data_IF_014717997539
#
_entry.id   IF_014717997539
#
_cell.length_a   1.000
_cell.length_b   1.000
_cell.length_c   1.000
_cell.angle_alpha   90.00
_cell.angle_beta   90.00
_cell.angle_gamma   90.00
#
_symmetry.space_group_name_H-M   'P 1'
#
loop_
_entity.id
_entity.type
_entity.pdbx_description
1 polymer ?
#
# COMPACT_ATOMS: atom_id res chain seq x y z
N UNK A 1 11.29 -13.47 -0.64
CA UNK A 1 12.14 -13.50 0.77
C UNK A 1 12.14 -14.67 1.49
N UNK A 2 13.05 -14.82 1.95
CA UNK A 2 13.14 -16.58 2.53
C UNK A 2 12.52 -16.73 3.58
N UNK A 3 12.22 -17.78 4.50
CA UNK A 3 11.13 -18.13 5.35
C UNK A 3 11.92 -18.12 6.47
N UNK A 4 13.20 -18.27 6.10
CA UNK A 4 14.04 -17.92 7.73
C UNK A 4 14.18 -16.46 8.16
N UNK A 5 14.21 -15.52 6.93
CA UNK A 5 14.23 -13.42 7.23
C UNK A 5 12.76 -13.70 8.07
N UNK A 6 12.16 -14.27 7.61
CA UNK A 6 10.39 -14.00 8.01
C UNK A 6 10.16 -14.19 9.79
N UNK A 7 11.02 -15.92 9.69
CA UNK A 7 10.70 -15.95 11.23
C UNK A 7 11.83 -15.48 12.35
N UNK A 8 13.14 -14.88 11.46
CA UNK A 8 13.81 -13.87 12.22
C UNK A 8 13.41 -12.63 12.94
N UNK A 9 12.47 -11.93 11.58
CA UNK A 9 11.95 -10.61 11.62
C UNK A 9 10.49 -10.91 12.96
N UNK A 10 10.14 -11.93 12.66
CA UNK A 10 8.62 -12.04 13.63
C UNK A 10 8.98 -12.66 15.21
N UNK A 11 10.15 -12.72 15.76
CA UNK A 11 10.95 -13.00 16.89
C UNK A 11 11.22 -11.45 17.41
N UNK A 12 11.46 -10.24 16.63
CA UNK A 12 11.79 -9.06 17.23
C UNK A 12 10.31 -7.97 17.49
N UNK A 13 9.24 -8.68 17.21
CA UNK A 13 7.83 -8.08 17.22
C UNK A 13 7.54 -7.89 18.42
N UNK A 14 6.65 -6.82 19.28
CA UNK A 14 6.00 -7.10 20.48
C UNK A 14 5.49 -7.60 21.36
N UNK A 15 5.98 -8.51 22.37
CA UNK A 15 4.88 -9.68 23.11
C UNK A 15 4.09 -9.54 22.85
N UNK A 16 3.24 -8.27 23.12
CA UNK A 16 1.77 -8.14 22.80
C UNK A 16 0.89 -8.79 21.10
N UNK A 17 1.90 -7.95 19.78
CA UNK A 17 1.61 -8.89 18.82
C UNK A 17 2.29 -9.85 18.84
N UNK A 18 3.28 -10.88 19.35
CA UNK A 18 3.75 -12.08 18.94
C UNK A 18 2.49 -12.73 19.64
N UNK A 19 1.63 -12.62 20.75
CA UNK A 19 1.00 -13.83 21.29
C UNK A 19 -0.26 -13.06 20.13
N UNK A 20 -0.57 -12.15 19.84
CA UNK A 20 -1.54 -11.84 19.21
C UNK A 20 -1.62 -12.74 17.86
N UNK A 21 -0.49 -12.83 17.06
CA UNK A 21 0.13 -13.71 15.59
C UNK A 21 0.04 -15.43 16.19
N UNK A 22 0.47 -15.69 17.34
CA UNK A 22 0.66 -16.88 17.89
C UNK A 22 -1.22 -17.27 18.03
N UNK A 23 -1.74 -16.42 18.33
CA UNK A 23 -3.29 -16.90 18.85
C UNK A 23 -4.37 -17.14 17.68
N UNK A 24 -4.11 -16.20 16.50
CA UNK A 24 -4.47 -16.04 15.55
C UNK A 24 -3.99 -17.46 14.67
N UNK A 25 -2.55 -18.23 14.76
CA UNK A 25 -1.57 -18.60 14.20
C UNK A 25 -2.64 -20.18 13.32
N UNK A 26 -3.65 -20.14 12.98
CA UNK A 26 -4.24 -21.70 12.23
C UNK A 26 -4.07 -20.78 10.45
N UNK A 27 -3.79 -19.74 10.49
CA UNK A 27 -4.09 -18.82 9.41
C UNK A 27 -2.50 -18.36 8.69
N UNK A 28 -1.65 -19.29 9.21
CA UNK A 28 0.17 -18.80 9.00
C UNK A 28 0.17 -19.04 7.49
N UNK A 29 -0.29 -19.66 6.90
CA UNK A 29 -0.32 -19.46 5.14
C UNK A 29 -0.25 -18.66 4.69
N UNK A 30 -1.34 -17.55 4.95
CA UNK A 30 -1.66 -16.44 4.16
C UNK A 30 -0.65 -15.51 4.01
N UNK A 31 -0.06 -15.15 4.81
CA UNK A 31 1.34 -13.93 5.06
C UNK A 31 2.42 -13.96 4.30
N UNK A 32 2.68 -15.55 4.20
CA UNK A 32 3.44 -16.44 2.91
C UNK A 32 2.96 -16.28 1.48
N UNK A 33 1.95 -16.74 1.70
CA UNK A 33 1.28 -17.08 0.47
C UNK A 33 1.06 -16.06 -0.46
N UNK A 34 0.89 -14.41 0.12
CA UNK A 34 0.84 -12.99 -0.83
C UNK A 34 2.09 -12.92 -1.27
N UNK A 35 2.81 -13.00 -0.90
CA UNK A 35 4.53 -12.91 -1.11
C UNK A 35 4.95 -13.83 -2.20
N UNK A 36 4.48 -14.96 -2.28
CA UNK A 36 4.67 -15.87 -3.49
C UNK A 36 3.87 -15.93 -4.79
N UNK A 37 2.92 -14.96 -5.20
CA UNK A 37 2.79 -14.60 -6.14
C UNK A 37 4.08 -14.51 -7.07
N UNK A 38 4.59 -15.29 -7.75
CA UNK A 38 6.01 -15.63 -8.71
C UNK A 38 5.22 -14.81 -9.94
N UNK A 39 6.70 -13.71 -10.40
CA UNK A 39 6.70 -13.01 -11.33
C UNK A 39 5.93 -13.94 -12.46
N UNK A 40 5.04 -14.03 -12.83
CA UNK A 40 3.94 -14.99 -13.65
C UNK A 40 4.37 -13.59 -14.47
N UNK A 41 4.99 -13.66 -15.68
CA UNK A 41 5.44 -12.61 -16.87
C UNK A 41 4.13 -12.29 -17.73
N UNK A 42 3.40 -13.40 -17.51
CA UNK A 42 2.34 -13.36 -18.69
C UNK A 42 1.71 -12.18 -18.35
N UNK A 43 1.77 -11.16 -19.84
CA UNK A 43 0.60 -9.80 -19.87
C UNK A 43 -1.01 -9.99 -20.05
N UNK A 44 -1.36 -10.27 -18.05
CA UNK A 44 -2.78 -10.62 -18.20
C UNK A 44 -4.07 -9.23 -18.07
N UNK A 45 -2.96 -8.05 -18.02
CA UNK A 45 -4.00 -6.99 -18.00
C UNK A 45 -3.33 -5.99 -18.91
N UNK A 46 -3.29 -6.27 -20.49
CA UNK A 46 -2.92 -4.97 -21.41
C UNK A 46 -3.89 -3.87 -21.23
N UNK A 47 -4.83 -3.38 -20.71
CA UNK A 47 -5.70 -2.47 -20.68
C UNK A 47 -4.41 -1.58 -19.81
N UNK A 48 -4.25 -2.21 -18.78
CA UNK A 48 -3.44 -1.17 -17.40
C UNK A 48 -2.09 -0.39 -18.23
N UNK A 49 -1.73 -1.41 -19.44
CA UNK A 49 -0.14 -0.76 -19.77
C UNK A 49 -0.80 1.00 -21.03
N UNK A 50 -1.92 0.12 -21.96
CA UNK A 50 -2.52 0.93 -22.98
C UNK A 50 -2.56 2.19 -22.36
N UNK A 51 -3.23 2.53 -20.61
CA UNK A 51 -3.63 3.94 -20.43
C UNK A 51 -3.04 4.77 -20.16
N UNK A 52 -1.41 3.91 -19.82
CA UNK A 52 -0.25 4.84 -19.58
C UNK A 52 0.35 5.44 -20.37
N UNK A 53 0.84 4.31 -21.46
CA UNK A 53 1.00 4.67 -22.98
C UNK A 53 0.26 6.11 -23.33
N UNK A 54 -0.83 6.22 -23.42
CA UNK A 54 -1.69 7.52 -23.51
C UNK A 54 -1.23 8.51 -22.90
N UNK A 55 -0.89 8.60 -21.87
CA UNK A 55 -0.61 9.65 -20.97
C UNK A 55 0.97 10.34 -21.30
N UNK A 56 1.81 9.27 -21.39
CA UNK A 56 3.49 9.63 -21.89
C UNK A 56 3.32 10.78 -23.00
N UNK A 57 2.60 10.63 -24.21
CA UNK A 57 2.16 11.19 -25.00
C UNK A 57 1.87 13.01 -24.61
N UNK A 58 1.45 13.32 -23.49
CA UNK A 58 0.90 14.27 -23.03
C UNK A 58 2.07 15.11 -21.89
N UNK A 59 3.09 15.09 -21.68
CA UNK A 59 3.21 15.34 -20.39
C UNK A 59 4.52 16.22 -20.59
N UNK A 60 4.37 17.87 -20.41
CA UNK A 60 5.37 18.85 -20.18
C UNK A 60 5.72 19.59 -18.93
N UNK A 61 5.85 18.72 -17.62
CA UNK A 61 5.74 19.18 -16.33
C UNK A 61 7.18 18.71 -16.03
N UNK A 62 7.77 20.08 -15.27
CA UNK A 62 9.02 19.76 -14.44
C UNK A 62 8.69 20.07 -12.61
N UNK A 63 9.41 18.41 -12.42
CA UNK A 63 9.38 18.29 -10.83
C UNK A 63 9.77 19.10 -10.00
N UNK A 64 9.18 20.04 -9.30
CA UNK A 64 9.29 20.60 -7.89
C UNK A 64 10.52 19.89 -7.00
N UNK A 65 12.06 20.50 -7.31
CA UNK A 65 12.58 19.90 -6.53
C UNK A 65 12.50 19.80 -4.86
N UNK A 66 11.49 20.89 -4.14
CA UNK A 66 11.43 21.22 -2.48
C UNK A 66 10.07 20.57 -2.00
N UNK A 67 9.21 19.77 -2.45
CA UNK A 67 8.12 19.52 -1.47
C UNK A 67 8.18 18.16 -0.94
N UNK A 68 7.87 18.57 -0.04
CA UNK A 68 8.00 16.36 0.92
C UNK A 68 7.12 15.72 0.41
N UNK A 69 5.92 16.38 -0.75
CA UNK A 69 5.07 14.88 -1.07
C UNK A 69 5.42 15.48 -2.82
N UNK A 70 5.49 14.46 -3.91
CA UNK A 70 5.77 14.62 -5.26
C UNK A 70 4.38 14.54 -5.78
N UNK A 71 3.39 13.81 -5.39
CA UNK A 71 2.05 13.77 -6.51
C UNK A 71 1.05 14.12 -5.42
N UNK A 72 -0.01 14.01 -6.17
CA UNK A 72 -1.51 14.71 -5.53
C UNK A 72 -2.60 13.81 -6.65
N UNK A 73 -3.90 13.71 -5.69
CA UNK A 73 -4.57 13.28 -6.45
C UNK A 73 -5.01 14.33 -8.06
N UNK A 74 -4.60 15.14 -8.28
CA UNK A 74 -4.03 16.50 -9.52
C UNK A 74 -3.22 16.05 -10.32
N UNK A 75 -2.40 14.68 -9.63
CA UNK A 75 -1.25 14.28 -10.44
C UNK A 75 -1.60 13.83 -11.83
N UNK A 76 -1.50 13.85 -13.13
CA UNK A 76 -2.03 13.62 -14.46
C UNK A 76 -1.72 12.04 -14.90
N UNK A 77 -0.35 11.46 -14.04
CA UNK A 77 0.14 10.18 -14.11
C UNK A 77 -0.90 9.35 -12.68
N UNK A 78 -1.80 9.96 -12.07
CA UNK A 78 -2.09 9.08 -11.36
C UNK A 78 -3.69 9.07 -11.79
N UNK A 79 -4.32 10.01 -12.47
CA UNK A 79 -5.40 9.42 -12.92
C UNK A 79 -6.23 8.43 -13.25
N UNK A 80 -5.33 7.50 -14.01
CA UNK A 80 -5.95 6.42 -14.78
C UNK A 80 -6.13 5.75 -13.57
N UNK A 81 -5.20 5.35 -12.25
CA UNK A 81 -5.52 4.62 -11.39
C UNK A 81 -6.38 4.84 -10.38
N UNK A 82 -6.24 6.17 -10.49
CA UNK A 82 -7.23 6.86 -9.43
C UNK A 82 -8.96 6.56 -10.07
N UNK A 83 -9.19 7.04 -11.09
CA UNK A 83 -10.20 6.76 -11.61
C UNK A 83 -10.77 4.80 -11.73
N UNK A 84 -10.01 3.98 -12.27
CA UNK A 84 -9.50 2.29 -11.65
C UNK A 84 -10.41 2.51 -10.45
N UNK A 85 -9.57 3.06 -9.23
CA UNK A 85 -9.69 2.94 -7.96
C UNK A 85 -11.42 3.53 -7.36
N UNK A 86 -12.14 4.13 -7.97
CA UNK A 86 -13.32 4.79 -7.81
C UNK A 86 -14.27 4.15 -7.97
N UNK A 87 -13.80 3.07 -8.93
CA UNK A 87 -15.05 1.81 -9.81
C UNK A 87 -14.88 0.85 -8.45
N UNK A 88 -13.96 0.63 -7.48
CA UNK A 88 -13.64 -0.88 -6.61
C UNK A 88 -14.54 -0.33 -5.21
N UNK A 89 -15.14 -1.81 -4.74
CA UNK A 89 -15.42 -2.04 -3.55
C UNK A 89 -14.61 -1.56 -2.76
N UNK A 90 -14.82 -1.03 -1.19
CA UNK A 90 -14.02 -0.95 0.00
C UNK A 90 -13.15 -1.96 0.26
N UNK A 91 -13.69 -3.52 0.21
CA UNK A 91 -12.77 -4.76 0.42
C UNK A 91 -11.68 -5.30 -0.28
N UNK A 92 -12.01 -4.61 -1.81
CA UNK A 92 -11.18 -4.41 -2.79
C UNK A 92 -9.91 -3.82 -3.21
N UNK A 93 -10.18 -2.37 -2.64
CA UNK A 93 -9.34 -1.68 -1.98
C UNK A 93 -8.60 -2.14 -0.94
N UNK A 94 -9.28 -2.24 0.47
CA UNK A 94 -8.40 -2.98 1.31
C UNK A 94 -7.43 -4.05 1.37
N UNK A 95 -8.12 -5.01 0.46
CA UNK A 95 -7.14 -6.03 -0.10
C UNK A 95 -5.95 -5.22 -1.06
N UNK A 96 -6.05 -4.61 -1.88
CA UNK A 96 -4.84 -4.07 -3.13
C UNK A 96 -3.94 -3.15 -1.71
N UNK A 97 -4.23 -2.19 -1.11
CA UNK A 97 -3.21 -1.98 -0.10
C UNK A 97 -2.80 -2.53 0.64
N UNK A 98 -3.52 -3.69 1.36
CA UNK A 98 -2.08 -4.50 2.06
C UNK A 98 -1.41 -5.27 1.57
N UNK A 99 -1.46 -5.62 0.38
CA UNK A 99 -0.61 -6.33 -0.59
C UNK A 99 0.05 -5.71 -0.96
N UNK A 100 -0.24 -4.89 -1.39
CA UNK A 100 0.77 -3.70 -2.13
C UNK A 100 1.58 -2.85 -1.05
N UNK A 101 1.48 -3.10 0.10
CA UNK A 101 2.51 -2.33 1.35
C UNK A 101 3.62 -3.14 1.57
N UNK A 102 3.69 -4.18 0.94
CA UNK A 102 4.81 -5.44 0.96
C UNK A 102 5.80 -4.83 0.84
N UNK A 103 5.69 -4.09 -0.58
CA UNK A 103 7.00 -3.27 -1.14
C UNK A 103 7.48 -2.10 -0.54
N UNK A 104 6.56 -1.26 -0.19
CA UNK A 104 7.23 -0.22 0.23
C UNK A 104 7.86 -0.48 1.99
N UNK A 105 7.12 -1.58 2.54
CA UNK A 105 7.64 -2.40 4.11
C UNK A 105 9.23 -2.73 3.68
N UNK A 106 9.00 -3.78 2.74
CA UNK A 106 10.71 -4.26 2.57
C UNK A 106 11.21 -3.12 2.52
N UNK A 107 11.20 -2.17 1.64
CA UNK A 107 12.09 -1.08 1.24
C UNK A 107 12.48 -0.20 2.51
N UNK A 108 11.76 -0.10 3.24
CA UNK A 108 11.90 0.97 4.20
C UNK A 108 12.66 -0.27 4.95
N UNK A 109 12.36 -1.48 5.61
CA UNK A 109 12.92 -1.75 6.88
C UNK A 109 14.85 -2.51 6.13
N UNK A 110 14.71 -2.03 4.93
CA UNK A 110 16.39 -2.39 4.13
C UNK A 110 16.94 -1.26 4.53
N UNK A 111 16.40 0.37 4.94
CA UNK A 111 16.87 1.33 5.43
C UNK A 111 16.72 1.33 6.70
N UNK A 112 16.35 1.26 7.56
CA UNK A 112 15.49 0.89 8.60
C UNK A 112 15.45 -0.01 9.59
N UNK A 113 16.44 -1.20 9.57
CA UNK A 113 16.13 -2.43 10.01
C UNK A 113 15.56 -2.66 11.53
N UNK A 114 16.05 -1.73 12.35
CA UNK A 114 14.99 -1.70 13.84
C UNK A 114 13.89 -1.17 14.25
N UNK A 115 13.78 -0.37 13.01
CA UNK A 115 12.14 -0.07 13.09
C UNK A 115 11.11 -0.87 12.60
N UNK A 116 10.24 -1.07 13.92
CA UNK A 116 9.24 -2.37 13.70
C UNK A 116 7.83 -1.61 13.77
N UNK A 117 7.53 -0.53 13.56
CA UNK A 117 6.08 0.08 13.53
C UNK A 117 5.41 0.13 12.79
N UNK A 118 5.94 0.45 11.68
CA UNK A 118 5.54 -0.26 10.16
C UNK A 118 5.17 -1.03 9.70
N UNK A 119 5.75 -2.48 10.35
CA UNK A 119 5.26 -4.43 10.21
C UNK A 119 4.01 -4.24 10.81
N UNK A 120 4.64 -3.66 12.26
CA UNK A 120 3.62 -3.93 13.08
C UNK A 120 2.30 -3.68 12.87
N UNK A 121 1.91 -2.26 12.36
CA UNK A 121 0.71 -1.40 11.70
C UNK A 121 0.13 -2.59 10.74
N UNK A 122 1.21 -3.23 10.11
CA UNK A 122 0.47 -3.90 8.77
C UNK A 122 -0.09 -5.30 9.51
N UNK A 123 0.46 -5.55 9.96
CA UNK A 123 0.03 -7.28 10.59
C UNK A 123 -1.08 -6.71 11.17
N UNK A 124 -1.42 -5.51 12.34
CA UNK A 124 -2.33 -5.12 12.83
C UNK A 124 -3.64 -5.23 12.19
N UNK A 125 -3.61 -4.07 11.18
CA UNK A 125 -4.38 -3.80 9.92
C UNK A 125 -4.93 -4.60 9.42
N UNK A 126 -4.47 -5.85 8.91
CA UNK A 126 -4.66 -7.44 8.53
C UNK A 126 -6.06 -8.06 9.59
N UNK A 127 -5.37 -8.06 11.07
CA UNK A 127 -6.27 -9.04 11.74
C UNK A 127 -7.43 -7.80 11.70
N UNK A 128 -6.88 -6.67 12.03
CA UNK A 128 -8.55 -5.54 11.51
C UNK A 128 -9.69 -5.56 10.34
N UNK A 129 -9.07 -5.63 9.50
CA UNK A 129 -9.51 -6.39 8.21
C UNK A 129 -10.24 -7.26 8.19
N UNK A 130 -9.90 -8.29 8.97
CA UNK A 130 -10.57 -9.98 9.44
C UNK A 130 -11.23 -10.06 10.20
N UNK A 131 -11.57 -9.20 11.12
CA UNK A 131 -12.30 -8.64 12.33
C UNK A 131 -11.81 -9.03 13.77
N UNK A 132 -10.59 -9.86 13.59
CA UNK A 132 -10.34 -10.52 14.58
C UNK A 132 -9.93 -9.08 15.78
N UNK A 133 -9.69 -7.92 15.25
CA UNK A 133 -9.42 -6.76 16.50
C UNK A 133 -10.29 -5.86 16.19
N UNK A 134 -10.34 -4.54 17.09
CA UNK A 134 -11.38 -3.41 16.94
C UNK A 134 -10.24 -2.29 16.42
N UNK A 135 -11.01 -1.86 16.16
CA UNK A 135 -10.33 -0.12 15.52
C UNK A 135 -9.51 0.57 16.19
N UNK A 136 -9.75 0.52 17.41
CA UNK A 136 -8.55 1.69 18.19
C UNK A 136 -7.03 0.71 18.59
N UNK A 137 -7.23 -0.24 18.59
CA UNK A 137 -5.88 -1.44 18.23
C UNK A 137 -5.10 -0.94 17.17
N UNK A 138 -5.52 -1.56 16.01
CA UNK A 138 -5.08 -1.13 14.60
C UNK A 138 -5.21 0.82 14.62
N UNK A 139 -5.88 1.68 14.97
CA UNK A 139 -5.56 3.01 14.47
C UNK A 139 -4.47 3.33 15.23
N UNK A 140 -3.83 2.82 16.75
CA UNK A 140 -2.94 3.11 17.43
C UNK A 140 -1.48 2.78 16.83
N UNK A 141 -1.69 1.69 15.58
CA UNK A 141 -0.62 0.82 15.23
C UNK A 141 -0.37 1.93 13.98
N UNK A 142 -1.23 2.15 13.43
CA UNK A 142 -0.63 2.79 11.70
C UNK A 142 -0.54 3.93 12.52
N UNK A 143 -1.01 5.25 13.76
CA UNK A 143 -0.52 6.22 13.78
C UNK A 143 0.91 6.36 14.39
N UNK A 144 1.54 4.79 15.07
CA UNK A 144 2.80 4.59 15.50
C UNK A 144 3.73 4.09 14.59
N UNK A 145 3.22 3.94 13.11
CA UNK A 145 3.69 3.65 11.97
C UNK A 145 4.20 5.63 10.96
N UNK A 146 3.29 6.14 11.59
CA UNK A 146 3.02 7.48 11.04
C UNK A 146 4.14 8.35 11.81
N UNK A 147 4.17 8.03 12.97
CA UNK A 147 5.46 9.07 14.36
C UNK A 147 6.28 8.15 13.38
N UNK A 148 7.16 7.24 13.20
CA UNK A 148 7.90 6.30 12.90
C UNK A 148 8.58 6.89 11.41
N UNK A 149 7.55 6.89 10.78
CA UNK A 149 8.21 7.87 9.68
C UNK A 149 8.31 9.38 9.72
N UNK A 150 7.67 9.96 10.53
CA UNK A 150 8.19 11.35 10.73
C UNK A 150 9.80 11.20 11.57
N UNK A 151 10.34 10.74 12.28
CA UNK A 151 11.06 10.24 13.03
C UNK A 151 12.66 9.87 12.06
N UNK A 152 12.14 8.70 11.29
CA UNK A 152 12.54 8.57 10.07
C UNK A 152 13.13 9.35 8.87
N UNK A 153 12.34 10.51 8.58
CA UNK A 153 12.39 11.66 7.53
C UNK A 153 13.58 12.69 8.72
N UNK A 154 13.63 12.59 9.87
CA UNK A 154 15.21 13.30 10.33
C UNK A 154 16.31 13.13 9.46
N UNK A 155 16.28 11.97 9.17
CA UNK A 155 17.66 11.64 8.30
C UNK A 155 17.70 11.04 7.24
N UNK A 156 16.40 10.26 6.57
CA UNK A 156 16.05 10.26 5.60
C UNK A 156 15.07 9.94 4.91
N UNK A 157 14.43 11.17 4.13
CA UNK A 157 13.95 11.26 3.44
C UNK A 157 12.99 10.49 2.53
N UNK A 158 13.75 9.25 1.86
CA UNK A 158 12.82 8.30 1.03
C UNK A 158 12.94 7.08 2.22
N UNK A 159 13.08 7.05 3.24
CA UNK A 159 12.39 6.23 4.50
C UNK A 159 11.29 6.49 4.79
N UNK A 160 11.26 8.18 5.04
CA UNK A 160 9.67 8.59 5.40
C UNK A 160 8.87 8.31 4.61
N UNK A 161 9.16 8.39 3.57
CA UNK A 161 8.01 8.39 2.04
C UNK A 161 7.42 7.18 2.06
N UNK A 162 8.49 5.72 2.70
CA UNK A 162 8.42 4.26 2.23
C UNK A 162 7.24 3.76 3.56
N UNK A 163 7.85 4.32 4.67
CA UNK A 163 6.74 4.13 6.08
C UNK A 163 5.94 5.62 6.04
N UNK A 164 5.73 6.09 5.07
CA UNK A 164 4.24 6.53 4.82
C UNK A 164 2.95 6.15 4.04
N UNK A 165 3.34 5.94 3.31
CA UNK A 165 3.49 4.72 1.87
C UNK A 165 2.69 3.59 2.64
N UNK A 166 2.96 2.80 3.51
CA UNK A 166 3.03 1.78 4.62
C UNK A 166 1.49 2.15 5.53
N UNK A 167 1.74 3.17 5.70
CA UNK A 167 0.75 4.04 7.17
C UNK A 167 -0.89 4.35 6.26
N UNK A 168 -0.38 4.86 5.19
CA UNK A 168 -1.57 4.88 4.26
C UNK A 168 -2.42 3.73 3.91
N UNK A 169 -1.44 2.94 3.94
CA UNK A 169 -1.82 1.46 2.83
C UNK A 169 -2.67 0.58 4.14
N UNK A 170 -2.14 0.84 5.33
CA UNK A 170 -2.82 0.15 6.53
C UNK A 170 -4.08 1.33 6.83
N UNK A 171 -3.78 2.17 6.50
CA UNK A 171 -5.14 3.19 6.92
C UNK A 171 -6.25 3.34 6.16
N UNK A 172 -6.39 2.64 4.33
CA UNK A 172 -7.39 2.30 3.83
C UNK A 172 -8.05 1.05 4.33
N UNK A 173 -7.85 0.66 5.30
CA UNK A 173 -9.05 -0.50 6.31
C UNK A 173 -10.07 0.64 6.78
N UNK A 174 -9.93 1.66 7.22
CA UNK A 174 -10.53 2.63 7.75
C UNK A 174 -11.81 3.35 6.75
N UNK A 175 -11.00 3.83 5.42
CA UNK A 175 -11.42 4.76 4.60
C UNK A 175 -10.84 4.42 3.29
N UNK A 176 -11.52 4.41 2.54
CA UNK A 176 -10.98 4.52 0.62
C UNK A 176 -10.10 5.05 0.18
N UNK A 177 -10.24 6.84 0.93
CA UNK A 177 -9.78 7.82 -0.02
C UNK A 177 -8.37 7.64 0.91
N UNK A 178 -7.83 6.78 1.72
CA UNK A 178 -6.12 6.57 2.22
C UNK A 178 -5.54 5.92 0.78
N UNK A 179 -6.16 5.14 0.16
CA UNK A 179 -5.53 3.82 -1.03
C UNK A 179 -4.78 5.12 -1.81
N UNK A 180 -4.98 6.13 -1.71
CA UNK A 180 -4.22 7.35 -3.27
C UNK A 180 -2.83 7.64 -2.31
N UNK A 181 -3.32 7.35 -0.75
CA UNK A 181 -1.56 7.83 -0.16
C UNK A 181 -0.91 7.31 -0.09
N UNK A 182 -1.41 5.49 0.10
CA UNK A 182 -0.18 4.78 -0.20
C UNK A 182 0.82 5.23 -1.73
N UNK A 183 0.22 5.36 -2.91
CA UNK A 183 0.44 5.64 -4.44
C UNK A 183 1.56 6.82 -4.09
N UNK A 184 1.18 8.28 -3.89
CA UNK A 184 1.61 9.34 -3.49
C UNK A 184 2.86 9.34 -2.65
N UNK A 185 3.06 8.20 -1.58
CA UNK A 185 4.08 8.01 -1.00
C UNK A 185 5.19 7.37 -1.61
N UNK A 186 4.58 6.10 -1.76
CA UNK A 186 5.69 5.12 -2.44
C UNK A 186 6.15 5.33 -3.86
N UNK A 187 5.56 6.12 -4.85
CA UNK A 187 6.11 6.91 -6.11
C UNK A 187 7.37 8.02 -5.79
N UNK A 188 6.84 8.74 -4.58
CA UNK A 188 7.49 10.02 -3.71
C UNK A 188 8.84 9.10 -3.31
N UNK A 189 9.02 8.24 -2.51
CA UNK A 189 10.21 7.75 -2.20
C UNK A 189 11.33 6.87 -3.44
N UNK A 190 10.56 6.20 -4.70
CA UNK A 190 11.13 5.20 -5.45
C UNK A 190 11.70 6.66 -6.55
N UNK A 191 10.92 8.12 -6.51
CA UNK A 191 11.64 8.59 -7.93
C UNK A 191 12.99 9.82 -6.96
N UNK A 192 13.08 9.86 -5.83
CA UNK A 192 13.40 10.47 -4.89
C UNK A 192 14.93 9.34 -5.06
N UNK A 193 14.77 8.06 -5.05
CA UNK A 193 15.93 6.94 -4.95
C UNK A 193 16.92 6.94 -5.91
N UNK A 194 16.21 7.21 -7.12
CA UNK A 194 16.08 7.46 -8.70
C UNK A 194 17.10 8.66 -9.16
N UNK A 195 18.06 8.49 -10.20
CA UNK A 195 18.46 9.29 -11.28
C UNK A 195 17.54 9.90 -11.53
N UNK A 196 17.55 11.38 -11.92
CA UNK A 196 16.50 11.85 -12.67
C UNK A 196 16.37 11.47 -13.99
N UNK A 197 16.81 10.98 -14.69
CA UNK A 197 16.86 10.37 -16.12
C UNK A 197 15.65 8.81 -16.13
N UNK A 198 15.76 8.14 -14.90
CA UNK A 198 15.01 7.11 -14.67
C UNK A 198 13.83 7.60 -14.23
N UNK A 199 13.42 8.38 -13.57
CA UNK A 199 12.17 8.75 -12.91
C UNK A 199 11.36 8.69 -13.50
N UNK A 200 10.69 9.04 -14.80
CA UNK A 200 9.43 8.81 -15.64
C UNK A 200 9.42 7.28 -15.80
N UNK A 201 10.54 6.21 -15.97
CA UNK A 201 10.36 5.09 -16.42
C UNK A 201 10.18 4.15 -14.87
N UNK A 202 10.71 4.60 -13.74
CA UNK A 202 10.48 3.75 -12.48
C UNK A 202 8.83 4.42 -12.05
N UNK A 203 8.22 5.78 -12.09
CA UNK A 203 7.42 6.01 -12.13
C UNK A 203 6.03 5.24 -12.73
N UNK A 204 6.42 5.40 -13.56
CA UNK A 204 5.46 4.28 -14.86
C UNK A 204 5.12 2.68 -14.60
N UNK A 205 6.71 2.32 -14.03
CA UNK A 205 6.75 0.82 -13.83
C UNK A 205 5.67 0.57 -12.37
N UNK A 206 6.07 1.67 -11.58
CA UNK A 206 4.84 1.39 -9.82
C UNK A 206 3.57 1.68 -10.21
N UNK A 207 3.06 2.95 -11.23
CA UNK A 207 2.20 2.47 -11.52
C UNK A 207 1.13 1.22 -12.22
N UNK A 208 1.68 1.07 -13.09
CA UNK A 208 1.55 -0.10 -14.05
C UNK A 208 1.26 -1.35 -13.11
N UNK A 209 2.20 -1.52 -12.12
CA UNK A 209 2.09 -2.45 -11.03
C UNK A 209 0.98 -2.63 -10.26
N UNK A 210 0.52 -0.78 -9.57
CA UNK A 210 -0.40 -0.79 -8.79
C UNK A 210 -1.90 -1.27 -9.59
N UNK A 211 -1.91 -0.86 -10.81
CA UNK A 211 -3.23 -1.22 -11.61
C UNK A 211 -3.40 -2.52 -12.10
N UNK A 212 -2.07 -3.26 -12.22
CA UNK A 212 -2.36 -4.52 -11.99
C UNK A 212 -2.79 -5.60 -10.97
N UNK A 213 -2.23 -5.24 -9.79
CA UNK A 213 -2.57 -5.82 -8.68
C UNK A 213 -3.97 -5.33 -7.91
N UNK A 214 -4.41 -4.18 -8.68
CA UNK A 214 -6.00 -3.35 -8.44
C UNK A 214 -6.79 -4.26 -9.18
N UNK A 215 -6.40 -4.60 -10.22
CA UNK A 215 -7.31 -5.39 -11.32
C UNK A 215 -7.30 -7.22 -10.94
N UNK A 216 -6.00 -7.19 -10.41
CA UNK A 216 -5.82 -8.81 -9.42
C UNK A 216 -6.65 -8.89 -8.48
N UNK A 217 -6.91 -7.83 -7.36
CA UNK A 217 -7.96 -7.81 -6.26
C UNK A 217 -9.44 -7.97 -6.72
N UNK A 218 -9.67 -6.89 -7.85
CA UNK A 218 -10.93 -7.24 -7.80
C UNK A 218 -11.91 -8.57 -8.42
N UNK A 219 -10.84 -9.00 -9.20
CA UNK A 219 -11.30 -10.19 -10.22
C UNK A 219 -11.40 -11.18 -9.14
N UNK A 220 -10.15 -11.22 -7.66
CA UNK A 220 -9.84 -12.23 -6.93
C UNK A 220 -10.19 -12.14 -5.43
N UNK A 221 -11.27 -11.52 -5.16
CA UNK A 221 -11.22 -10.76 -3.45
C UNK A 221 -12.15 -12.15 -3.23
N UNK A 222 -12.45 -12.86 -3.29
CA UNK A 222 -12.77 -14.34 -2.25
C UNK A 222 -11.67 -14.98 -2.63
N UNK A 223 -10.75 -14.68 -3.40
CA UNK A 223 -8.95 -15.51 -2.74
C UNK A 223 -8.19 -14.81 -1.51
N UNK A 224 -9.23 -13.92 -0.53
CA UNK A 224 -9.07 -13.26 0.65
C UNK A 224 -9.59 -14.59 1.36
N UNK A 225 -8.44 -15.47 1.55
CA UNK A 225 -8.70 -16.71 2.80
C UNK A 225 -8.71 -16.67 4.20
N UNK A 226 -9.98 -15.82 4.94
CA UNK A 226 -10.08 -15.36 6.13
C UNK A 226 -10.89 -14.66 5.96
N UNK A 227 -12.19 -14.29 7.12
CA UNK A 227 -13.37 -13.76 6.97
C UNK A 227 -13.02 -11.83 6.96
N UNK A 228 -13.72 -11.53 6.56
CA UNK A 228 -14.07 -9.66 6.78
C UNK A 228 -14.53 -9.61 8.31
N UNK A 229 -13.76 -8.39 8.40
CA UNK A 229 -14.52 -7.57 9.40
C UNK A 229 -16.17 -6.85 8.74
N UNK A 230 -17.18 -7.07 9.54
CA UNK A 230 -18.55 -6.87 8.94
C UNK A 230 -18.93 -5.52 8.86
N UNK A 231 -17.73 -4.30 8.92
CA UNK A 231 -18.07 -3.19 8.57
C UNK A 231 -17.83 -2.92 6.98
N UNK A 232 -16.75 -3.60 6.93
CA UNK A 232 -16.29 -4.05 4.87
C UNK A 232 -17.37 -4.76 3.79
N UNK A 233 -17.78 -5.53 4.87
CA UNK A 233 -18.81 -6.29 3.74
C UNK A 233 -20.22 -5.43 3.29
N UNK A 234 -20.20 -3.79 4.48
CA UNK A 234 -21.56 -3.26 3.44
C UNK A 234 -20.96 -2.43 2.24
N UNK A 235 -22.37 -2.32 1.63
CA UNK A 235 -22.13 -2.00 0.14
C UNK A 235 -21.99 -0.65 0.14
N UNK A 236 -21.44 0.53 0.05
CA UNK A 236 -21.29 1.63 0.22
C UNK A 236 -20.56 2.18 -0.94
N UNK A 237 -21.12 4.02 -1.39
CA UNK A 237 -20.76 4.42 -2.31
C UNK A 237 -19.01 5.14 -2.28
N UNK A 238 -17.79 4.65 -3.25
CA UNK A 238 -16.87 4.31 -3.13
C UNK A 238 -16.53 6.12 -2.73
N UNK A 239 -16.18 6.33 -1.73
CA UNK A 239 -15.70 7.58 -1.05
C UNK A 239 -14.54 8.39 -1.87
N UNK A 240 -13.83 7.89 -2.36
CA UNK A 240 -13.07 8.82 -3.49
C UNK A 240 -13.74 8.96 -4.65
N UNK A 241 -14.61 8.02 -5.23
CA UNK A 241 -15.65 8.81 -5.94
C UNK A 241 -16.30 9.85 -5.64
N UNK A 242 -16.86 9.71 -4.13
CA UNK A 242 -17.75 10.79 -4.02
C UNK A 242 -16.55 12.31 -3.50
N UNK A 243 -15.40 12.14 -2.94
CA UNK A 243 -14.69 13.14 -3.00
C UNK A 243 -14.66 13.73 -4.28
N UNK A 244 -14.09 13.70 -5.56
CA UNK A 244 -13.88 13.56 -6.56
C UNK A 244 -15.26 14.65 -6.98
N UNK A 245 -16.14 13.93 -7.07
CA UNK A 245 -17.85 14.30 -7.92
C UNK A 245 -18.12 15.44 -6.86
N UNK A 246 -17.42 15.90 -6.13
CA UNK A 246 -17.77 17.24 -5.12
C UNK A 246 -17.11 18.32 -5.50
N UNK A 247 -15.94 17.73 -5.66
CA UNK A 247 -14.57 18.82 -6.49
C UNK A 247 -14.90 19.46 -7.90
N UNK A 248 -15.42 18.11 -8.74
CA UNK A 248 -16.51 19.09 -10.08
C UNK A 248 -17.31 20.04 -10.09
#
# INVERSE_FOLDING_TARGET
MSAMMFRNQLSRLTPALLKMVETGANNRTALISIMDHKRDGTNRYPSARHALENLRERRTETMPKQRKILYSRDSACIQPLRQLMEEQAHRVLVAWALDCAARPLAFFEERIPAELRPREATIVSRMWAEGEIKMPLARRAILQAHAAAGEAGKRDAIAEAAARAVGHACATVHTETHALGLVFYWLTAVVRQCAPEERETRESEDLIWFMERLLYWRDHIEDWNAPWANFLLREAPNKEKLLHERKG
#
